data_IF_765612598619
#
_entry.id   IF_765612598619
#
_cell.length_a   1.000
_cell.length_b   1.000
_cell.length_c   1.000
_cell.angle_alpha   90.00
_cell.angle_beta   90.00
_cell.angle_gamma   90.00
#
_symmetry.space_group_name_H-M   'P 1'
#
loop_
_entity.id
_entity.type
_entity.pdbx_description
1 polymer ?
#
# COMPACT_ATOMS: atom_id res chain seq x y z
N UNK A 1 11.76 33.23 1.58
CA UNK A 1 11.20 31.98 2.70
C UNK A 1 10.42 30.87 1.91
N UNK A 2 10.88 30.55 0.09
CA UNK A 2 10.24 29.99 -0.82
C UNK A 2 10.36 29.09 -1.34
N UNK A 3 11.34 28.80 -1.08
CA UNK A 3 12.46 27.01 -1.53
C UNK A 3 12.33 26.08 -0.80
N UNK A 4 12.00 25.82 0.09
CA UNK A 4 12.20 24.70 0.98
C UNK A 4 11.60 23.40 -0.18
N UNK A 5 10.53 23.43 -1.02
CA UNK A 5 10.00 22.16 -1.23
C UNK A 5 10.28 20.92 -1.73
N UNK A 6 11.94 21.27 -2.11
CA UNK A 6 11.95 20.46 -2.97
C UNK A 6 13.05 18.59 -2.85
N UNK A 7 12.90 18.65 -1.13
CA UNK A 7 13.78 17.38 -0.93
C UNK A 7 13.22 15.80 -1.74
N UNK A 8 12.16 16.43 -1.82
CA UNK A 8 11.37 14.61 -2.07
C UNK A 8 10.41 15.02 -3.72
N UNK A 9 10.13 16.20 -4.14
CA UNK A 9 9.33 16.08 -5.06
C UNK A 9 9.99 16.07 -6.56
N UNK A 10 10.94 16.04 -6.61
CA UNK A 10 12.03 15.36 -7.99
C UNK A 10 12.53 14.42 -7.95
N UNK A 11 12.36 13.75 -7.07
CA UNK A 11 12.20 12.17 -7.04
C UNK A 11 11.63 11.23 -7.69
N UNK A 12 12.06 10.19 -8.57
CA UNK A 12 10.86 9.12 -8.63
C UNK A 12 10.38 8.64 -7.50
N UNK A 13 9.37 8.38 -6.68
CA UNK A 13 9.19 7.36 -5.63
C UNK A 13 8.28 6.60 -5.99
N UNK A 14 9.18 5.17 -5.96
CA UNK A 14 8.06 3.86 -6.01
C UNK A 14 7.53 3.70 -4.35
N UNK A 15 5.91 3.93 -4.96
CA UNK A 15 5.09 3.77 -3.89
C UNK A 15 4.49 2.11 -3.22
N UNK A 16 5.27 1.22 -3.99
CA UNK A 16 5.00 -0.92 -4.03
C UNK A 16 5.06 -0.74 -2.56
N UNK A 17 6.15 -0.06 -1.55
CA UNK A 17 6.49 -0.67 0.12
C UNK A 17 7.14 -1.82 -0.12
N UNK A 18 6.05 -3.19 -0.56
CA UNK A 18 6.80 -4.28 -0.78
C UNK A 18 5.93 -4.72 -2.00
N UNK A 19 6.75 -5.95 -2.77
CA UNK A 19 6.70 -5.88 -4.24
C UNK A 19 5.56 -6.22 -4.75
N UNK A 20 4.53 -7.28 -3.91
CA UNK A 20 3.40 -7.78 -4.22
C UNK A 20 2.70 -8.00 -2.70
N UNK A 21 1.63 -7.39 -2.37
CA UNK A 21 0.69 -7.01 -0.98
C UNK A 21 0.06 -8.79 -1.13
N UNK A 22 -0.69 -8.96 -2.53
CA UNK A 22 -1.52 -10.27 -2.83
C UNK A 22 -1.18 -11.55 -2.32
N UNK A 23 0.57 -11.40 -2.34
CA UNK A 23 1.75 -12.68 -2.12
C UNK A 23 1.96 -12.83 -0.23
N UNK A 24 1.66 -11.32 -0.12
CA UNK A 24 2.33 -11.22 1.36
C UNK A 24 0.97 -10.98 2.11
N UNK A 25 -0.34 -10.74 1.92
CA UNK A 25 -1.76 -11.04 2.27
C UNK A 25 -2.12 -12.77 2.57
N UNK A 26 -1.61 -13.22 0.90
CA UNK A 26 -2.10 -14.83 0.69
C UNK A 26 -1.14 -15.36 2.19
N UNK A 27 -0.09 -15.37 2.29
CA UNK A 27 0.72 -16.08 3.41
C UNK A 27 0.70 -15.56 4.30
N UNK A 28 0.14 -14.47 5.12
CA UNK A 28 -0.06 -13.71 5.82
C UNK A 28 -1.34 -14.40 6.96
N UNK A 29 -2.48 -14.35 5.78
CA UNK A 29 -3.81 -14.89 6.55
C UNK A 29 -4.09 -16.36 6.03
N UNK A 30 -3.25 -17.24 5.63
CA UNK A 30 -3.22 -18.59 5.76
C UNK A 30 -3.68 -18.87 6.63
N UNK A 31 -4.87 -19.78 6.57
CA UNK A 31 -5.47 -20.40 7.56
C UNK A 31 -6.55 -20.06 9.06
N UNK A 32 -6.62 -18.76 8.44
CA UNK A 32 -7.73 -17.96 9.15
C UNK A 32 -9.09 -18.34 8.65
N UNK A 33 -9.56 -18.89 9.98
CA UNK A 33 -11.29 -19.44 9.76
C UNK A 33 -11.95 -18.70 9.68
N UNK A 34 -11.74 -17.22 9.53
CA UNK A 34 -12.68 -16.60 9.10
C UNK A 34 -12.63 -16.25 7.74
N UNK A 35 -11.45 -16.25 6.74
CA UNK A 35 -11.45 -16.64 5.43
C UNK A 35 -11.42 -17.93 4.85
N UNK A 36 -12.26 -18.89 5.28
CA UNK A 36 -11.95 -20.38 5.17
C UNK A 36 -13.89 -20.73 3.97
N UNK A 37 -14.28 -19.46 3.73
CA UNK A 37 -15.28 -18.95 3.07
C UNK A 37 -15.18 -19.11 1.58
N UNK A 38 -16.12 -19.83 1.09
CA UNK A 38 -16.07 -19.26 -0.34
C UNK A 38 -17.27 -18.18 -0.43
N UNK A 39 -17.13 -17.13 -1.77
CA UNK A 39 -18.50 -16.81 -2.10
C UNK A 39 -18.68 -16.13 -3.34
N UNK A 40 -20.05 -15.73 -3.65
CA UNK A 40 -19.92 -15.36 -5.19
C UNK A 40 -19.17 -14.59 -5.85
N UNK A 41 -18.50 -14.31 -6.83
CA UNK A 41 -18.18 -13.03 -7.49
C UNK A 41 -19.17 -12.01 -7.60
N UNK A 42 -19.24 -10.64 -7.33
CA UNK A 42 -19.91 -9.89 -7.38
C UNK A 42 -19.83 -8.93 -8.86
N UNK A 43 -20.24 -8.32 -9.25
CA UNK A 43 -19.71 -7.00 -9.91
C UNK A 43 -20.24 -5.64 -9.41
N UNK A 44 -19.43 -4.74 -9.60
CA UNK A 44 -19.75 -3.67 -8.83
C UNK A 44 -20.82 -3.32 -8.49
N UNK A 45 -21.50 -2.57 -10.05
CA UNK A 45 -22.55 -2.08 -10.08
C UNK A 45 -23.82 -2.88 -9.44
N UNK A 46 -23.75 -4.17 -9.50
CA UNK A 46 -25.02 -4.56 -8.30
C UNK A 46 -24.76 -4.06 -6.87
N UNK A 47 -23.56 -4.20 -6.05
CA UNK A 47 -23.60 -3.42 -4.87
C UNK A 47 -23.98 -2.26 -4.41
N UNK A 48 -23.08 -1.36 -5.70
CA UNK A 48 -23.27 0.17 -5.82
C UNK A 48 -24.80 0.80 -5.83
N UNK A 49 -25.67 -0.26 -6.05
CA UNK A 49 -27.22 0.13 -6.70
C UNK A 49 -28.04 -0.43 -5.89
N UNK A 50 -27.79 -1.64 -4.70
CA UNK A 50 -28.48 -2.40 -3.66
C UNK A 50 -27.92 -1.38 -2.49
N UNK A 51 -26.71 -0.81 -2.26
CA UNK A 51 -26.92 -0.05 -1.13
C UNK A 51 -26.21 1.59 -1.28
N UNK A 52 -27.00 1.90 -2.12
CA UNK A 52 -26.91 3.49 -2.83
C UNK A 52 -27.17 4.07 -1.43
N UNK A 53 -28.08 4.33 -0.87
CA UNK A 53 -28.60 5.46 0.36
C UNK A 53 -27.40 4.67 1.18
N UNK A 54 -26.87 3.80 1.22
CA UNK A 54 -26.12 3.34 2.93
C UNK A 54 -24.94 4.00 2.47
N UNK A 55 -24.27 3.50 1.13
CA UNK A 55 -22.97 4.78 0.78
C UNK A 55 -23.15 5.55 1.17
N UNK A 56 -24.18 6.93 0.75
CA UNK A 56 -24.02 8.26 0.87
C UNK A 56 -24.18 8.52 2.26
N UNK A 57 -24.61 7.71 3.19
CA UNK A 57 -24.80 8.10 4.82
C UNK A 57 -23.00 7.75 4.79
N UNK A 58 -22.31 6.82 4.81
CA UNK A 58 -21.32 6.18 4.90
C UNK A 58 -20.44 7.58 4.64
N UNK A 59 -20.25 8.12 3.30
CA UNK A 59 -19.22 8.62 2.75
C UNK A 59 -19.38 9.77 3.04
N UNK A 60 -20.40 10.36 3.53
CA UNK A 60 -20.82 11.76 4.59
C UNK A 60 -20.56 11.75 6.01
N UNK A 61 -20.38 10.60 6.61
CA UNK A 61 -19.90 10.18 7.83
C UNK A 61 -18.25 10.31 7.53
N UNK A 62 -17.59 9.65 6.72
CA UNK A 62 -16.33 9.62 6.34
C UNK A 62 -15.81 11.06 6.34
N UNK A 63 -16.37 11.58 5.70
CA UNK A 63 -16.27 12.93 5.07
C UNK A 63 -16.22 14.12 6.32
N UNK A 64 -17.61 14.17 7.51
CA UNK A 64 -17.08 14.68 8.61
C UNK A 64 -16.22 14.10 9.26
N UNK A 65 -16.04 12.64 9.67
CA UNK A 65 -14.63 12.36 10.30
C UNK A 65 -13.85 12.54 10.28
N UNK A 66 -13.11 12.74 8.66
CA UNK A 66 -11.86 12.69 8.10
C UNK A 66 -11.48 14.44 8.49
N UNK A 67 -11.99 15.13 8.33
CA UNK A 67 -12.17 16.89 8.67
C UNK A 67 -12.12 16.92 9.91
N UNK A 68 -12.22 15.94 10.92
CA UNK A 68 -12.10 16.37 12.14
C UNK A 68 -10.49 15.85 12.80
N UNK A 69 -10.12 14.62 12.40
CA UNK A 69 -9.41 13.52 12.68
C UNK A 69 -8.32 13.63 12.10
N UNK A 70 -8.00 14.05 10.83
CA UNK A 70 -7.34 13.62 10.03
C UNK A 70 -6.48 15.42 9.76
N UNK A 71 -5.09 14.87 10.49
CA UNK A 71 -4.50 16.51 10.11
C UNK A 71 -3.69 16.50 8.58
N UNK A 72 -4.51 18.22 8.07
CA UNK A 72 -3.56 17.92 6.53
C UNK A 72 -4.44 17.41 5.48
N UNK A 73 -5.90 16.70 6.09
CA UNK A 73 -6.66 16.44 4.91
C UNK A 73 -8.09 17.40 4.23
N UNK A 74 -7.55 17.12 2.51
CA UNK A 74 -8.48 18.49 2.17
C UNK A 74 -9.78 17.45 1.68
N UNK A 75 -10.48 18.67 1.60
CA UNK A 75 -11.96 18.17 2.16
C UNK A 75 -12.45 18.10 1.32
N UNK A 76 -13.84 17.30 0.91
CA UNK A 76 -14.07 16.96 -0.54
C UNK A 76 -15.22 18.07 -0.92
N UNK A 77 -14.86 18.45 -2.69
CA UNK A 77 -15.26 19.50 -2.69
C UNK A 77 -17.14 18.66 -3.02
N UNK A 78 -17.96 19.17 -2.86
CA UNK A 78 -19.64 19.30 -2.79
C UNK A 78 -20.06 18.46 -4.13
N UNK A 79 -19.72 18.79 -5.32
CA UNK A 79 -19.84 18.28 -6.39
C UNK A 79 -19.53 16.82 -6.76
N UNK A 80 -18.32 16.29 -5.96
CA UNK A 80 -18.55 15.38 -5.60
C UNK A 80 -18.73 14.23 -4.81
N UNK A 81 -20.30 14.63 -4.26
CA UNK A 81 -20.86 14.27 -2.92
C UNK A 81 -21.59 12.72 -3.85
N UNK A 82 -21.42 11.56 -3.32
CA UNK A 82 -21.90 10.56 -3.78
C UNK A 82 -23.51 10.89 -3.20
N UNK A 83 -24.26 10.78 -4.47
CA UNK A 83 -25.95 11.06 -4.18
C UNK A 83 -26.78 9.62 -4.64
N UNK A 84 -27.25 8.79 -4.09
CA UNK A 84 -27.90 7.73 -4.45
C UNK A 84 -29.30 8.04 -4.95
N UNK A 85 -29.78 9.40 -5.02
CA UNK A 85 -30.73 9.33 -6.42
C UNK A 85 -30.57 9.64 -7.32
N UNK A 86 -31.12 9.13 -8.18
CA UNK A 86 -30.84 9.21 -9.75
C UNK A 86 -29.72 9.23 -10.65
N UNK A 87 -29.30 7.98 -9.90
CA UNK A 87 -27.59 7.34 -10.21
C UNK A 87 -27.65 6.80 -11.68
N UNK A 88 -27.10 7.57 -12.83
CA UNK A 88 -27.39 6.98 -13.71
C UNK A 88 -25.51 5.72 -14.39
N UNK A 89 -24.57 6.68 -13.87
CA UNK A 89 -23.22 6.04 -13.91
C UNK A 89 -22.67 5.86 -12.14
N UNK A 90 -22.94 4.65 -12.13
CA UNK A 90 -22.95 4.56 -10.59
C UNK A 90 -21.50 4.40 -10.13
N UNK A 91 -20.36 3.19 -11.19
CA UNK A 91 -19.06 3.32 -11.19
C UNK A 91 -18.49 4.45 -11.06
N UNK A 92 -18.70 5.52 -12.07
CA UNK A 92 -18.31 6.74 -12.24
C UNK A 92 -18.07 7.49 -10.91
N UNK A 93 -19.29 7.62 -10.80
CA UNK A 93 -20.14 8.17 -9.30
C UNK A 93 -19.50 7.71 -8.02
N UNK A 94 -19.40 6.55 -8.06
CA UNK A 94 -18.68 5.87 -6.67
C UNK A 94 -17.18 6.18 -6.77
N UNK A 95 -16.66 6.11 -8.21
CA UNK A 95 -14.72 6.25 -7.94
C UNK A 95 -14.45 8.02 -7.44
N UNK A 96 -15.40 8.95 -8.36
CA UNK A 96 -15.44 10.02 -7.69
C UNK A 96 -15.66 10.65 -6.78
N UNK A 97 -16.43 9.73 -5.97
CA UNK A 97 -17.00 10.24 -4.35
C UNK A 97 -15.64 9.56 -3.53
N UNK A 98 -15.16 8.58 -3.96
CA UNK A 98 -13.77 8.39 -3.49
C UNK A 98 -12.46 8.73 -3.72
N UNK A 99 -12.88 9.61 -4.56
CA UNK A 99 -11.74 10.43 -4.93
C UNK A 99 -10.27 10.06 -5.12
N UNK A 100 -10.50 8.63 -6.20
CA UNK A 100 -10.03 7.86 -6.64
C UNK A 100 -9.60 8.22 -8.18
N UNK A 101 -8.41 7.43 -9.06
CA UNK A 101 -8.45 7.43 -10.49
C UNK A 101 -9.63 7.46 -11.13
N UNK A 102 -10.19 7.80 -12.34
CA UNK A 102 -11.55 7.82 -12.45
C UNK A 102 -11.18 6.56 -13.84
N UNK A 103 -9.69 6.03 -14.28
CA UNK A 103 -9.46 4.96 -15.06
C UNK A 103 -9.49 3.53 -14.80
N UNK A 104 -9.15 3.29 -13.57
CA UNK A 104 -9.05 2.19 -12.46
C UNK A 104 -10.29 1.27 -13.18
N UNK A 105 -9.31 -0.17 -13.66
CA UNK A 105 -9.70 -0.99 -14.34
C UNK A 105 -11.33 -1.70 -12.94
N UNK A 106 -11.05 -1.94 -11.91
CA UNK A 106 -11.65 -2.67 -11.29
C UNK A 106 -12.28 -4.42 -12.00
N UNK A 107 -11.43 -4.81 -12.71
CA UNK A 107 -11.63 -6.14 -13.25
C UNK A 107 -11.90 -6.98 -11.69
N UNK A 108 -12.56 -8.27 -12.34
CA UNK A 108 -12.82 -9.10 -11.28
C UNK A 108 -12.14 -10.26 -11.60
N UNK A 109 -10.71 -10.11 -10.79
CA UNK A 109 -10.16 -11.69 -10.86
C UNK A 109 -9.68 -11.67 -9.43
N UNK A 110 -8.51 -12.96 -9.44
CA UNK A 110 -7.50 -13.60 -8.82
C UNK A 110 -6.59 -13.15 -9.69
N UNK A 111 -5.50 -12.79 -8.59
CA UNK A 111 -3.76 -12.88 -8.81
C UNK A 111 -3.38 -14.23 -8.28
N UNK A 112 -2.87 -14.86 -9.44
CA UNK A 112 -2.23 -16.44 -9.53
C UNK A 112 -0.92 -16.24 -8.88
N UNK A 113 -0.50 -16.67 -7.56
CA UNK A 113 0.76 -16.84 -6.78
C UNK A 113 1.49 -18.02 -7.60
N UNK A 114 2.85 -17.54 -7.35
CA UNK A 114 3.76 -18.93 -8.19
C UNK A 114 3.03 -20.43 -7.01
N UNK A 115 2.96 -21.53 -8.14
CA UNK A 115 2.55 -22.98 -8.03
C UNK A 115 1.48 -22.70 -7.94
N UNK A 116 0.79 -22.07 -8.03
CA UNK A 116 -0.81 -22.27 -7.65
C UNK A 116 -1.86 -22.78 -8.77
N UNK A 117 -2.30 -23.39 -8.81
CA UNK A 117 -3.41 -23.74 -10.22
C UNK A 117 -3.77 -22.67 -10.47
N UNK A 118 -4.17 -22.24 -12.12
CA UNK A 118 -4.89 -21.91 -12.86
C UNK A 118 -6.93 -22.13 -13.19
N UNK A 119 -7.03 -23.74 -12.53
CA UNK A 119 -8.25 -24.10 -12.65
C UNK A 119 -8.96 -23.82 -13.86
N UNK A 120 -8.01 -23.38 -14.90
CA UNK A 120 -8.29 -23.47 -15.96
C UNK A 120 -8.98 -21.73 -16.80
N UNK A 121 -9.18 -20.98 -15.89
CA UNK A 121 -9.52 -19.59 -16.03
C UNK A 121 -8.94 -18.98 -16.93
N UNK A 122 -9.30 -17.99 -17.64
CA UNK A 122 -8.95 -17.13 -18.18
C UNK A 122 -7.77 -15.71 -17.86
N UNK A 123 -5.99 -16.09 -18.59
CA UNK A 123 -5.78 -15.32 -18.16
C UNK A 123 -5.97 -13.83 -18.81
N UNK A 124 -6.21 -12.51 -18.15
CA UNK A 124 -6.48 -11.12 -18.12
C UNK A 124 -5.05 -10.42 -18.53
N UNK A 125 -5.43 -9.73 -19.89
CA UNK A 125 -3.78 -9.09 -19.65
C UNK A 125 -3.59 -7.66 -18.90
N UNK A 126 -2.54 -7.64 -18.55
CA UNK A 126 -2.12 -6.36 -17.91
C UNK A 126 -2.76 -5.01 -17.76
N UNK A 127 -3.15 -5.06 -18.87
CA UNK A 127 -4.21 -3.42 -19.47
C UNK A 127 -5.77 -3.59 -18.93
N UNK A 128 -6.27 -4.73 -18.67
CA UNK A 128 -7.28 -4.92 -18.04
C UNK A 128 -7.63 -4.94 -17.04
N UNK A 129 -6.43 -4.90 -16.03
CA UNK A 129 -6.37 -4.49 -14.59
C UNK A 129 -5.80 -3.53 -14.18
N UNK A 130 -4.44 -2.88 -14.60
CA UNK A 130 -3.92 -1.55 -14.70
C UNK A 130 -3.81 -0.47 -15.80
N UNK A 131 -3.63 0.82 -14.78
CA UNK A 131 -3.48 1.82 -15.45
C UNK A 131 -2.93 2.36 -16.52
N UNK A 132 -1.54 1.62 -16.08
CA UNK A 132 -0.38 2.13 -16.27
C UNK A 132 -0.01 2.14 -17.63
N UNK A 133 0.64 3.44 -18.61
CA UNK A 133 1.21 2.97 -19.94
C UNK A 133 2.13 2.14 -19.76
N UNK A 134 3.30 2.11 -19.13
CA UNK A 134 4.25 1.27 -19.22
C UNK A 134 3.74 0.25 -18.21
N UNK A 135 3.53 -1.08 -18.65
CA UNK A 135 3.55 -1.97 -18.02
C UNK A 135 4.65 -3.41 -17.88
N UNK A 136 6.20 -3.04 -18.06
CA UNK A 136 6.85 -3.52 -17.76
C UNK A 136 7.25 -4.71 -16.25
N UNK A 137 7.35 -3.80 -15.23
CA UNK A 137 7.69 -4.51 -13.96
C UNK A 137 6.37 -4.68 -13.80
N UNK A 138 5.34 -5.05 -14.13
CA UNK A 138 3.75 -5.84 -14.05
C UNK A 138 4.08 -6.81 -14.26
N UNK A 139 4.61 -7.48 -15.61
CA UNK A 139 4.08 -8.25 -16.03
C UNK A 139 4.63 -9.94 -15.57
N UNK A 140 5.33 -9.76 -14.51
CA UNK A 140 5.05 -10.91 -13.59
C UNK A 140 4.25 -11.24 -13.07
N UNK A 141 2.91 -10.75 -13.01
CA UNK A 141 1.83 -11.08 -12.52
C UNK A 141 1.00 -11.61 -13.06
N UNK A 142 0.13 -12.93 -12.88
CA UNK A 142 -1.03 -13.19 -13.79
C UNK A 142 -2.46 -13.15 -13.18
N UNK A 143 -2.94 -12.36 -13.30
CA UNK A 143 -4.07 -11.88 -13.44
C UNK A 143 -5.42 -13.36 -13.77
N UNK A 144 -6.39 -14.13 -13.22
CA UNK A 144 -7.29 -15.19 -13.67
C UNK A 144 -8.47 -14.42 -13.62
N UNK A 145 -9.47 -13.98 -14.72
CA UNK A 145 -10.86 -13.42 -15.19
C UNK A 145 -11.71 -14.60 -13.82
N UNK A 146 -12.15 -13.76 -12.69
CA UNK A 146 -13.36 -14.09 -12.33
C UNK A 146 -14.75 -14.01 -13.11
N UNK A 147 -15.88 -15.11 -13.19
CA UNK A 147 -16.85 -14.83 -13.85
C UNK A 147 -18.09 -14.46 -12.54
N UNK A 148 -19.16 -13.49 -13.09
CA UNK A 148 -20.18 -13.58 -11.71
C UNK A 148 -20.80 -14.36 -11.83
N UNK A 149 -21.37 -14.88 -10.02
CA UNK A 149 -21.48 -15.83 -9.65
C UNK A 149 -20.85 -16.63 -8.85
N UNK A 150 -19.54 -16.68 -9.90
CA UNK A 150 -18.61 -17.60 -9.61
C UNK A 150 -17.84 -18.01 -8.20
N UNK A 151 -18.37 -18.93 -6.99
CA UNK A 151 -17.51 -19.23 -6.11
C UNK A 151 -16.09 -19.30 -6.55
N UNK A 152 -15.31 -17.99 -5.34
CA UNK A 152 -13.87 -18.43 -5.30
C UNK A 152 -13.97 -17.83 -3.55
N UNK A 153 -12.84 -18.59 -3.15
CA UNK A 153 -12.33 -18.25 -1.92
C UNK A 153 -12.10 -16.93 -1.56
N UNK A 154 -12.86 -16.84 -0.49
CA UNK A 154 -12.73 -15.20 0.69
C UNK A 154 -11.31 -14.88 0.70
N UNK A 155 -10.24 -15.70 1.03
CA UNK A 155 -8.71 -15.42 0.87
C UNK A 155 -8.56 -15.17 -0.09
N UNK A 156 -8.47 -15.79 -1.43
CA UNK A 156 -7.92 -15.00 -2.69
C UNK A 156 -8.25 -13.67 -3.08
N UNK A 157 -10.03 -13.52 -3.17
CA UNK A 157 -10.82 -12.35 -3.21
C UNK A 157 -9.77 -11.33 -2.37
N UNK A 158 -9.79 -11.21 -0.87
CA UNK A 158 -9.42 -10.34 -0.67
C UNK A 158 -7.48 -10.09 -0.81
N UNK A 159 -7.01 -11.14 -0.61
CA UNK A 159 -5.32 -11.36 -1.03
C UNK A 159 -5.06 -10.09 -2.32
N UNK A 160 -5.80 -10.88 -3.31
CA UNK A 160 -5.92 -10.29 -4.85
C UNK A 160 -5.77 -8.80 -4.95
N UNK A 161 -7.38 -8.32 -3.97
CA UNK A 161 -7.73 -7.12 -3.89
C UNK A 161 -6.23 -6.12 -3.26
N UNK A 162 -5.91 -6.78 -2.62
CA UNK A 162 -4.41 -6.04 -1.83
C UNK A 162 -3.59 -5.47 -2.55
N UNK A 163 -3.31 -5.69 -3.63
CA UNK A 163 -2.76 -5.10 -4.81
C UNK A 163 -3.12 -4.18 -5.62
N UNK A 164 -4.40 -4.41 -5.38
CA UNK A 164 -5.54 -3.14 -6.57
C UNK A 164 -5.13 -1.85 -6.70
N UNK A 165 -4.61 -1.33 -5.14
CA UNK A 165 -4.36 0.49 -5.22
C UNK A 165 -2.99 0.90 -5.90
N UNK A 166 -2.41 -0.42 -5.98
CA UNK A 166 -1.25 -0.07 -6.42
C UNK A 166 -1.37 -0.57 -8.46
N UNK A 167 -2.33 -0.87 -8.80
CA UNK A 167 -2.96 -1.11 -10.13
C UNK A 167 -3.28 0.44 -10.44
N UNK A 168 -3.77 1.46 -9.64
CA UNK A 168 -3.57 2.99 -9.75
C UNK A 168 -4.82 3.55 -9.53
N UNK A 169 -5.28 3.28 -8.33
CA UNK A 169 -6.24 3.98 -7.72
C UNK A 169 -5.71 5.92 -7.14
N UNK A 170 -4.45 5.62 -6.87
CA UNK A 170 -4.18 6.79 -6.23
C UNK A 170 -3.12 7.71 -7.47
N UNK A 171 -3.00 7.25 -8.80
CA UNK A 171 -2.60 8.18 -9.69
C UNK A 171 -3.17 9.12 -10.35
N UNK A 172 -2.43 10.15 -10.24
CA UNK A 172 -2.87 11.44 -11.30
C UNK A 172 -3.75 12.27 -10.82
N UNK A 173 -3.65 12.27 -9.15
CA UNK A 173 -4.93 12.78 -8.29
C UNK A 173 -4.60 14.24 -7.89
N UNK A 174 -3.30 14.46 -7.91
CA UNK A 174 -2.90 16.18 -7.74
C UNK A 174 -3.31 17.12 -8.67
N UNK A 175 -3.44 18.44 -8.74
CA UNK A 175 -4.30 19.45 -9.29
C UNK A 175 -2.50 19.39 -10.51
N UNK A 176 -1.18 19.35 -10.06
CA UNK A 176 -0.27 19.82 -10.64
C UNK A 176 0.11 18.17 -11.26
N UNK A 177 -0.75 17.21 -11.40
CA UNK A 177 -0.36 15.84 -12.38
C UNK A 177 -1.47 15.99 -13.39
N UNK A 178 -1.32 15.15 -14.28
CA UNK A 178 -1.72 14.89 -16.22
C UNK A 178 -3.11 14.60 -15.51
N UNK A 179 -4.00 14.95 -16.64
CA UNK A 179 -5.39 14.76 -16.83
C UNK A 179 -6.00 15.81 -15.72
N UNK A 180 -7.66 15.21 -15.60
CA UNK A 180 -8.42 16.11 -15.40
C UNK A 180 -8.94 16.12 -13.50
N UNK A 181 -9.12 14.98 -12.95
CA UNK A 181 -9.42 14.26 -11.67
C UNK A 181 -8.68 15.14 -10.81
N UNK A 182 -7.08 15.42 -10.99
CA UNK A 182 -6.78 16.31 -9.76
C UNK A 182 -7.14 17.96 -9.60
N UNK A 183 -7.95 18.42 -10.90
CA UNK A 183 -8.70 19.67 -11.12
C UNK A 183 -9.83 19.55 -10.24
N UNK A 184 -10.48 18.10 -10.09
CA UNK A 184 -10.77 18.27 -9.59
C UNK A 184 -11.56 17.92 -8.17
N UNK A 185 -10.78 17.38 -7.44
CA UNK A 185 -10.48 16.49 -6.28
C UNK A 185 -10.12 17.05 -5.09
N UNK A 186 -9.46 18.30 -5.43
CA UNK A 186 -9.00 19.48 -4.20
C UNK A 186 -7.80 19.01 -3.59
N UNK A 187 -7.22 17.76 -3.91
CA UNK A 187 -5.89 17.55 -3.37
C UNK A 187 -4.96 18.29 -3.06
N UNK A 188 -4.80 19.54 -3.60
CA UNK A 188 -4.19 20.76 -4.56
C UNK A 188 -2.31 19.77 -5.15
N UNK A 189 -1.47 20.60 -4.89
CA UNK A 189 -0.04 19.95 -5.50
C UNK A 189 0.45 19.06 -4.73
N UNK A 190 1.10 18.08 -5.48
CA UNK A 190 1.96 16.82 -5.38
C UNK A 190 2.61 17.33 -3.76
N UNK A 191 2.65 16.54 -3.17
CA UNK A 191 3.51 17.21 -1.66
C UNK A 191 4.89 16.77 -1.90
N UNK A 192 5.31 15.61 -2.35
CA UNK A 192 6.30 14.77 -2.66
C UNK A 192 6.15 13.26 -3.93
N UNK A 193 7.30 12.95 -3.92
CA UNK A 193 7.64 12.45 -5.72
C UNK A 193 7.64 13.23 -6.52
N UNK A 194 8.23 13.25 -7.61
CA UNK A 194 8.35 13.75 -8.42
C UNK A 194 7.13 13.56 -9.84
N UNK A 195 6.17 14.61 -9.76
CA UNK A 195 4.97 14.46 -10.48
C UNK A 195 4.88 14.28 -11.95
N UNK A 196 6.58 14.01 -12.61
CA UNK A 196 6.67 13.79 -13.79
C UNK A 196 6.18 12.57 -14.21
N UNK A 197 6.60 11.57 -13.00
CA UNK A 197 6.34 10.25 -12.96
C UNK A 197 5.15 9.83 -12.66
N UNK A 198 4.01 9.20 -13.46
CA UNK A 198 3.24 8.41 -13.28
C UNK A 198 2.50 8.30 -11.82
N UNK A 199 3.68 6.85 -11.67
CA UNK A 199 3.59 6.20 -10.49
C UNK A 199 3.88 6.98 -9.08
N UNK A 200 4.43 8.18 -8.98
CA UNK A 200 4.72 9.01 -7.87
C UNK A 200 4.20 9.75 -7.61
N UNK A 201 2.59 9.83 -8.38
CA UNK A 201 1.81 10.62 -7.45
C UNK A 201 0.95 9.72 -6.50
N UNK A 202 1.47 8.34 -6.44
CA UNK A 202 0.76 7.38 -5.59
C UNK A 202 1.50 7.54 -4.15
N UNK A 203 2.59 8.08 -4.06
CA UNK A 203 3.61 8.48 -3.09
C UNK A 203 3.05 9.38 -1.93
N UNK A 204 1.94 10.39 -1.44
CA UNK A 204 1.60 11.01 -0.53
C UNK A 204 0.64 10.08 -0.01
N UNK A 205 -0.08 9.16 -1.01
CA UNK A 205 -1.58 8.16 -0.56
C UNK A 205 -0.58 7.25 -0.13
N UNK A 206 0.66 6.37 0.14
CA UNK A 206 1.31 4.96 0.25
C UNK A 206 2.42 5.24 1.55
N UNK A 207 2.88 6.57 1.76
CA UNK A 207 3.63 6.93 2.38
C UNK A 207 2.90 7.53 3.76
N UNK A 208 3.62 6.87 4.84
CA UNK A 208 2.75 8.30 6.06
C UNK A 208 4.37 8.63 7.49
N UNK A 209 4.71 9.62 7.40
CA UNK A 209 5.76 9.78 7.56
C UNK A 209 5.52 10.70 9.52
N UNK A 210 4.29 9.48 9.98
CA UNK A 210 3.89 10.27 11.13
C UNK A 210 4.47 10.33 12.51
N UNK A 211 5.82 9.91 12.53
CA UNK A 211 6.76 9.86 14.22
C UNK A 211 8.14 10.76 13.47
N UNK A 212 7.95 11.14 12.30
CA UNK A 212 8.82 12.50 12.30
C UNK A 212 8.92 13.56 13.70
N UNK A 213 10.21 14.17 13.56
CA UNK A 213 9.93 15.47 14.85
C UNK A 213 9.35 16.63 13.84
N UNK A 214 8.81 17.66 15.47
CA UNK A 214 8.41 18.60 15.11
C UNK A 214 8.98 19.67 14.45
N UNK A 215 10.08 19.25 14.50
CA UNK A 215 11.32 20.23 13.69
C UNK A 215 11.38 20.14 12.36
N UNK A 216 11.43 18.68 12.15
CA UNK A 216 11.26 18.11 10.41
C UNK A 216 9.31 19.05 9.98
N UNK A 217 8.77 18.48 10.67
CA UNK A 217 7.33 18.93 10.24
C UNK A 217 7.13 20.71 10.01
N UNK A 218 8.29 21.53 10.55
CA UNK A 218 8.10 22.99 10.92
C UNK A 218 9.15 23.41 9.89
N UNK A 219 9.92 22.92 9.36
CA UNK A 219 10.97 23.14 8.06
C UNK A 219 10.29 22.30 7.09
N UNK A 220 9.74 21.14 6.78
CA UNK A 220 9.15 20.88 5.50
C UNK A 220 7.42 20.55 5.83
N UNK A 221 6.42 21.32 5.97
CA UNK A 221 5.19 20.88 6.43
C UNK A 221 4.62 20.11 5.45
N UNK A 222 5.10 20.00 3.81
CA UNK A 222 4.29 19.31 2.88
C UNK A 222 4.27 17.87 3.51
N UNK A 223 5.44 17.18 4.62
CA UNK A 223 5.95 15.81 4.34
C UNK A 223 4.45 15.47 5.45
N UNK A 224 3.82 15.94 5.88
CA UNK A 224 2.67 16.09 7.10
C UNK A 224 1.35 15.74 5.87
N UNK A 225 1.63 16.04 4.66
CA UNK A 225 0.50 15.71 3.94
C UNK A 225 0.66 14.20 3.00
N UNK A 226 0.48 13.86 4.19
CA UNK A 226 0.01 12.27 3.66
C UNK A 226 -1.40 11.63 3.76
N UNK A 227 -1.84 10.59 3.12
CA UNK A 227 -2.97 10.81 3.07
C UNK A 227 -3.56 8.59 3.13
N UNK A 228 -2.12 7.49 4.00
CA UNK A 228 -2.71 6.30 4.13
C UNK A 228 -3.51 6.23 5.11
N UNK A 229 -4.00 6.95 6.03
CA UNK A 229 -4.24 6.64 7.23
C UNK A 229 -6.06 6.85 7.04
N UNK A 230 -5.93 7.92 6.16
CA UNK A 230 -7.58 8.30 5.67
C UNK A 230 -7.90 7.09 4.66
N UNK A 231 -7.30 6.46 3.67
CA UNK A 231 -7.94 5.49 2.67
C UNK A 231 -7.89 4.04 3.51
N UNK A 232 -7.29 4.06 4.54
CA UNK A 232 -7.42 2.47 5.05
C UNK A 232 -8.81 3.16 6.15
N UNK A 233 -9.09 4.45 6.90
CA UNK A 233 -10.28 4.50 7.16
C UNK A 233 -11.37 4.22 6.60
N UNK A 234 -11.23 5.26 4.83
CA UNK A 234 -12.23 4.99 4.03
C UNK A 234 -12.84 3.45 3.35
N UNK A 235 -11.63 2.61 3.35
CA UNK A 235 -11.83 1.18 2.60
C UNK A 235 -12.24 0.46 3.44
N UNK A 236 -11.84 0.12 5.19
CA UNK A 236 -12.40 -0.28 6.12
C UNK A 236 -13.70 -0.34 6.44
N UNK A 237 -14.11 1.19 6.59
CA UNK A 237 -15.53 1.83 6.51
C UNK A 237 -16.90 1.02 5.57
N UNK A 238 -15.99 1.07 4.14
CA UNK A 238 -17.17 0.05 3.04
C UNK A 238 -16.72 -1.31 3.04
N UNK A 239 -15.90 -1.51 3.84
CA UNK A 239 -16.06 -3.22 3.48
C UNK A 239 -16.59 -3.44 4.71
N UNK A 240 -16.92 -2.97 5.88
CA UNK A 240 -18.26 -3.31 7.24
C UNK A 240 -19.12 -2.52 6.79
N UNK A 241 -19.60 -1.82 5.68
CA UNK A 241 -21.05 -1.55 5.15
C UNK A 241 -21.35 -2.88 4.50
N UNK A 242 -20.37 -3.12 3.28
CA UNK A 242 -20.68 -4.50 2.35
C UNK A 242 -21.00 -5.64 3.24
N UNK A 243 -19.92 -6.13 4.63
CA UNK A 243 -20.06 -7.15 4.99
C UNK A 243 -21.53 -7.24 5.64
N UNK A 244 -21.64 -6.58 6.35
CA UNK A 244 -22.89 -6.25 7.00
C UNK A 244 -24.45 -5.76 6.27
N UNK A 245 -24.35 -5.79 4.91
CA UNK A 245 -25.43 -5.50 4.08
C UNK A 245 -25.63 -6.90 3.80
N UNK A 246 -24.86 -8.00 3.65
CA UNK A 246 -24.67 -8.96 2.66
C UNK A 246 -23.81 -9.73 1.34
N UNK A 247 -23.22 -8.56 1.52
CA UNK A 247 -21.90 -8.68 0.03
C UNK A 247 -20.39 -8.74 0.00
N UNK A 248 -20.56 -9.60 0.60
CA UNK A 248 -19.28 -10.58 1.43
C UNK A 248 -17.81 -10.37 0.13
N UNK A 249 -18.08 -10.61 -1.32
CA UNK A 249 -17.48 -10.19 -2.59
C UNK A 249 -16.94 -9.02 -2.08
N UNK A 250 -17.57 -8.13 -1.78
CA UNK A 250 -17.08 -6.24 -2.05
C UNK A 250 -16.63 -6.28 -0.68
N UNK A 251 -17.32 -7.00 0.35
CA UNK A 251 -16.36 -6.87 1.37
C UNK A 251 -14.99 -7.32 2.01
N UNK A 252 -14.43 -8.27 0.63
CA UNK A 252 -13.28 -8.93 1.06
C UNK A 252 -12.52 -8.04 0.03
N UNK A 253 -12.90 -7.59 -1.19
CA UNK A 253 -12.35 -6.57 -2.27
C UNK A 253 -12.03 -5.37 -0.63
N UNK A 254 -13.02 -4.14 -0.71
CA UNK A 254 -12.44 -3.25 0.29
C UNK A 254 -11.61 -3.76 1.27
N UNK A 255 -11.74 -4.84 1.67
CA UNK A 255 -10.71 -4.98 3.08
C UNK A 255 -9.45 -5.44 2.46
N UNK A 256 -9.56 -5.62 1.22
CA UNK A 256 -7.87 -5.83 0.73
C UNK A 256 -7.39 -4.48 0.36
N UNK A 257 -8.22 -3.58 -0.54
CA UNK A 257 -7.89 -2.34 -0.60
C UNK A 257 -7.18 -1.54 1.05
N UNK A 258 -7.95 -2.12 2.42
CA UNK A 258 -7.53 -1.13 3.28
C UNK A 258 -5.79 -1.72 3.71
N UNK A 259 -6.06 -3.17 3.50
CA UNK A 259 -4.97 -3.88 3.96
C UNK A 259 -3.75 -3.42 3.49
N UNK A 260 -3.61 -2.75 1.86
CA UNK A 260 -2.53 -2.20 1.10
C UNK A 260 -1.79 -1.44 1.74
N UNK A 261 -2.49 -0.22 1.85
CA UNK A 261 -2.12 0.90 2.79
C UNK A 261 -1.63 0.97 4.41
N UNK A 262 -2.45 -0.08 5.01
CA UNK A 262 -1.81 -0.63 6.36
C UNK A 262 -0.36 -1.59 6.26
N UNK A 263 -0.47 -2.10 4.92
CA UNK A 263 0.92 -3.14 4.85
C UNK A 263 2.00 -2.23 4.25
N UNK A 264 1.42 -1.08 3.32
CA UNK A 264 2.18 -0.03 3.11
C UNK A 264 3.06 0.78 4.53
N UNK A 265 2.50 1.34 5.18
CA UNK A 265 3.25 1.08 6.69
C UNK A 265 4.09 0.56 7.49
N UNK A 266 3.91 -0.82 6.72
CA UNK A 266 5.09 -1.73 7.74
C UNK A 266 6.11 -1.85 7.42
N UNK A 267 6.75 -1.21 6.00
CA UNK A 267 7.43 -1.05 5.52
C UNK A 267 8.71 0.22 5.91
N UNK A 268 9.68 0.14 6.40
CA UNK A 268 10.15 1.24 7.01
C UNK A 268 10.93 2.76 6.31
N UNK A 269 10.67 2.53 5.26
CA UNK A 269 10.86 4.04 3.98
C UNK A 269 9.39 4.39 3.59
N UNK A 270 8.63 3.83 4.11
CA UNK A 270 7.22 4.13 3.94
C UNK A 270 6.94 4.77 5.52
N UNK A 271 7.68 4.80 6.42
CA UNK A 271 7.53 5.26 7.91
C UNK A 271 8.62 6.43 8.37
N UNK A 272 10.07 6.20 7.41
CA UNK A 272 10.67 7.84 7.53
C UNK A 272 11.41 8.73 6.03
N UNK A 273 11.51 9.20 6.59
CA UNK A 273 11.72 10.43 5.29
C UNK A 273 13.43 10.26 4.66
N UNK A 274 14.56 10.69 5.80
CA UNK A 274 15.47 10.21 5.63
C UNK A 274 16.31 9.23 6.44
N UNK A 275 16.27 7.71 6.46
CA UNK A 275 16.48 6.80 6.86
C UNK A 275 18.17 7.37 7.34
N UNK A 276 19.13 7.01 8.64
CA UNK A 276 20.21 7.15 8.66
C UNK A 276 20.48 8.45 9.15
N UNK A 277 19.77 9.30 8.67
CA UNK A 277 20.33 10.91 9.42
C UNK A 277 19.51 11.38 9.91
N UNK A 278 19.99 12.14 11.11
CA UNK A 278 20.03 12.90 12.48
C UNK A 278 19.00 13.70 12.11
N UNK A 279 17.87 14.28 13.03
CA UNK A 279 17.36 15.32 12.66
C UNK A 279 17.74 16.95 12.85
N UNK A 280 18.76 17.62 13.27
CA UNK A 280 19.86 18.26 13.34
C UNK A 280 20.66 18.12 11.54
N UNK A 281 21.00 16.84 11.38
CA UNK A 281 21.81 16.90 9.89
C UNK A 281 20.72 17.37 8.73
N UNK A 282 19.59 16.36 8.93
CA UNK A 282 17.89 16.78 7.78
C UNK A 282 17.72 18.46 8.16
N UNK A 283 17.98 19.19 9.12
CA UNK A 283 17.72 20.82 9.17
C UNK A 283 18.80 21.42 8.46
N UNK A 284 20.25 20.84 9.03
CA UNK A 284 21.41 21.41 8.25
C UNK A 284 21.37 21.15 6.95
N UNK A 285 20.93 19.80 6.45
CA UNK A 285 20.86 19.86 4.76
C UNK A 285 19.89 20.98 4.14
N UNK A 286 18.57 20.89 4.80
CA UNK A 286 17.83 21.60 4.37
C UNK A 286 18.80 23.60 4.30
N UNK A 287 18.72 23.44 5.58
CA UNK A 287 19.73 25.04 5.70
C UNK A 287 20.66 25.59 4.58
N UNK A 288 21.39 24.28 4.03
CA UNK A 288 22.49 24.57 3.24
C UNK A 288 22.03 24.61 1.67
N UNK A 289 21.25 23.99 1.23
CA UNK A 289 20.15 23.82 -0.15
C UNK A 289 19.63 25.20 -0.41
N UNK A 290 18.93 25.94 0.99
CA UNK A 290 18.32 26.78 0.54
C UNK A 290 19.56 28.28 0.68
N UNK A 291 20.28 27.76 0.68
CA UNK A 291 21.82 29.30 0.97
C UNK A 291 22.07 28.90 -0.51
N UNK A 292 21.97 27.65 -1.23
CA UNK A 292 22.35 27.71 -2.34
C UNK A 292 23.56 26.70 -2.65
N UNK A 293 23.25 26.28 -1.50
CA UNK A 293 24.50 24.79 -1.66
C UNK A 293 23.88 23.28 -1.59
N UNK A 294 22.95 22.91 -2.63
CA UNK A 294 22.06 22.06 -2.93
C UNK A 294 22.68 20.42 -2.57
N UNK A 295 23.50 20.01 -2.46
CA UNK A 295 24.72 18.75 -2.77
C UNK A 295 24.45 17.90 -1.74
N UNK A 296 24.56 18.10 -0.74
CA UNK A 296 23.94 17.23 0.31
C UNK A 296 22.57 16.87 0.64
N UNK A 297 21.64 17.60 -0.08
CA UNK A 297 19.92 17.26 -0.13
C UNK A 297 20.33 16.53 -1.45
N UNK A 298 20.61 16.90 -2.59
CA UNK A 298 20.68 15.61 -3.78
C UNK A 298 21.20 14.26 -3.36
N UNK A 299 22.61 14.53 -2.77
CA UNK A 299 23.37 12.92 -2.07
C UNK A 299 22.30 12.69 -1.24
N UNK A 300 21.63 12.85 0.12
CA UNK A 300 20.71 12.43 1.03
C UNK A 300 19.43 11.63 -0.02
N UNK A 301 18.88 12.36 -1.05
CA UNK A 301 17.83 11.76 -1.77
C UNK A 301 18.30 11.00 -2.45
N UNK A 302 19.60 10.80 -3.28
CA UNK A 302 19.58 9.66 -4.22
C UNK A 302 20.55 8.58 -3.66
N UNK A 303 20.60 8.74 -2.34
CA UNK A 303 20.71 7.64 -1.69
C UNK A 303 19.56 7.00 -0.89
N UNK A 304 18.51 7.42 -0.34
CA UNK A 304 17.53 7.02 -0.22
C UNK A 304 16.77 6.18 -1.40
N UNK A 305 17.06 7.09 -2.71
CA UNK A 305 16.32 6.05 -3.38
C UNK A 305 16.77 5.07 -3.93
N UNK A 306 17.82 5.08 -3.90
CA UNK A 306 19.16 3.97 -4.35
C UNK A 306 18.21 2.54 -3.48
N UNK A 307 18.23 3.10 -2.34
CA UNK A 307 18.55 1.84 -1.25
C UNK A 307 16.76 1.71 -1.39
N UNK A 308 15.98 2.41 -1.27
CA UNK A 308 14.60 1.68 -1.21
C UNK A 308 14.14 1.16 -2.04
N UNK A 309 14.88 1.53 -3.60
CA UNK A 309 14.43 0.75 -4.64
C UNK A 309 14.97 -0.79 -4.39
N UNK A 310 16.50 -0.80 -4.28
CA UNK A 310 17.25 -1.73 -3.51
C UNK A 310 16.76 -3.19 -2.93
N UNK A 311 15.84 -2.74 -1.86
CA UNK A 311 15.03 -3.48 -1.08
C UNK A 311 14.02 -4.07 -1.40
N UNK A 312 12.91 -3.26 -1.85
CA UNK A 312 11.73 -3.92 -2.75
C UNK A 312 12.53 -4.81 -3.96
N UNK A 313 14.04 -4.56 -4.49
CA UNK A 313 14.17 -5.43 -5.81
C UNK A 313 14.79 -6.70 -5.28
N UNK A 314 15.27 -6.65 -4.14
CA UNK A 314 16.43 -7.39 -3.15
C UNK A 314 14.65 -8.34 -2.35
N UNK A 315 13.73 -7.83 -2.16
CA UNK A 315 12.56 -8.38 -1.54
C UNK A 315 11.88 -9.24 -2.53
N UNK A 316 11.72 -8.72 -3.95
CA UNK A 316 10.95 -9.18 -4.57
C UNK A 316 11.41 -11.01 -5.17
N UNK A 317 13.31 -10.51 -5.66
CA UNK A 317 13.54 -11.36 -6.38
C UNK A 317 13.59 -12.88 -5.37
N UNK A 318 13.86 -13.00 -3.60
CA UNK A 318 14.24 -13.32 -3.29
C UNK A 318 12.54 -14.65 -2.54
N UNK A 319 11.75 -13.59 -2.66
CA UNK A 319 10.37 -13.87 -2.29
C UNK A 319 9.95 -15.08 -3.56
N UNK A 320 10.57 -14.56 -4.75
CA UNK A 320 9.62 -15.33 -6.32
C UNK A 320 10.68 -16.92 -6.08
N UNK A 321 11.64 -16.71 -5.93
CA UNK A 321 12.56 -17.76 -6.19
C UNK A 321 12.19 -18.69 -4.93
N UNK A 322 11.90 -18.38 -3.69
CA UNK A 322 11.52 -18.92 -2.66
C UNK A 322 10.22 -19.58 -2.58
N UNK A 323 9.35 -18.57 -3.61
CA UNK A 323 7.61 -19.68 -3.77
C UNK A 323 8.32 -20.66 -4.82
N UNK A 324 9.41 -20.86 -5.90
CA UNK A 324 9.18 -21.70 -6.18
C UNK A 324 9.79 -22.93 -6.43
N UNK A 325 11.01 -22.53 -5.42
CA UNK A 325 12.23 -24.00 -5.36
C UNK A 325 12.39 -23.62 -4.22
N UNK A 326 12.09 -22.67 -3.12
CA UNK A 326 12.71 -22.93 -1.87
C UNK A 326 11.55 -23.75 -1.03
N UNK A 327 12.31 -24.06 0.35
CA UNK A 327 11.79 -24.97 1.12
C UNK A 327 10.44 -24.20 1.76
N UNK A 328 9.46 -24.92 2.13
CA UNK A 328 7.73 -24.46 2.51
C UNK A 328 8.04 -24.12 3.84
N UNK A 329 9.22 -23.75 4.75
CA UNK A 329 9.20 -23.65 6.38
C UNK A 329 10.60 -22.42 6.42
N UNK A 330 11.06 -21.77 4.76
CA UNK A 330 11.93 -21.17 4.95
C UNK A 330 11.53 -19.88 6.05
N UNK A 331 12.62 -19.54 6.36
CA UNK A 331 11.82 -17.96 7.89
C UNK A 331 11.30 -16.88 7.01
N UNK A 332 11.81 -16.67 5.99
CA UNK A 332 10.91 -15.30 4.92
C UNK A 332 9.80 -15.67 4.92
N UNK A 333 9.51 -16.97 4.67
CA UNK A 333 8.10 -17.82 4.17
C UNK A 333 7.23 -17.70 5.37
N UNK A 334 7.92 -18.41 6.59
CA UNK A 334 7.40 -18.96 7.62
C UNK A 334 6.84 -17.44 8.56
N UNK A 335 7.71 -16.22 8.50
CA UNK A 335 7.36 -14.94 8.76
C UNK A 335 6.09 -14.88 9.12
N UNK A 336 5.35 -14.85 7.48
CA UNK A 336 4.21 -14.25 7.28
C UNK A 336 3.33 -14.70 8.42
N UNK A 337 3.32 -15.79 8.46
CA UNK A 337 2.08 -17.10 9.22
C UNK A 337 2.57 -16.96 10.82
N UNK A 338 3.59 -16.33 11.14
CA UNK A 338 3.99 -16.32 12.86
C UNK A 338 2.65 -15.76 13.53
N UNK A 339 2.67 -16.62 14.19
CA UNK A 339 1.03 -16.07 15.40
C UNK A 339 1.61 -15.47 16.73
N UNK A 340 2.77 -15.87 17.01
CA UNK A 340 3.50 -15.12 18.72
C UNK A 340 3.30 -13.95 18.90
N UNK A 341 3.14 -12.92 17.90
CA UNK A 341 2.81 -11.64 18.81
C UNK A 341 1.08 -11.25 18.12
N UNK A 342 0.73 -12.51 17.93
CA UNK A 342 -1.32 -12.15 17.95
C UNK A 342 -1.47 -11.78 18.88
N UNK A 343 -1.41 -12.57 20.33
CA UNK A 343 -2.00 -12.28 21.19
C UNK A 343 -2.41 -10.93 22.31
N UNK A 344 -0.97 -10.53 21.54
CA UNK A 344 -0.17 -9.61 22.38
C UNK A 344 -0.51 -8.08 21.70
N UNK A 345 -1.23 -8.10 20.44
CA UNK A 345 -1.39 -6.99 20.06
C UNK A 345 -2.46 -5.54 20.63
N UNK A 346 -2.19 -4.86 20.23
CA UNK A 346 -3.38 -3.83 20.59
C UNK A 346 -4.38 -3.90 19.86
N UNK A 347 -5.84 -3.29 20.01
CA UNK A 347 -6.74 -3.18 19.58
C UNK A 347 -6.73 -2.51 18.48
N UNK A 348 -7.29 -2.97 17.12
CA UNK A 348 -7.29 -1.95 16.06
C UNK A 348 -8.52 -1.05 15.97
N UNK A 349 -8.52 -0.04 16.17
CA UNK A 349 -8.63 1.77 16.26
C UNK A 349 -8.91 2.44 14.78
N UNK A 350 -9.18 3.40 14.88
CA UNK A 350 -9.08 4.17 14.02
C UNK A 350 -7.75 4.76 13.48
N UNK A 351 -6.70 5.04 15.12
CA UNK A 351 -5.34 5.70 14.93
C UNK A 351 -4.51 4.36 14.51
N UNK A 352 -4.85 3.32 14.92
CA UNK A 352 -3.45 2.17 15.04
C UNK A 352 -2.70 2.00 13.83
N UNK A 353 -3.04 2.40 12.75
CA UNK A 353 -1.94 2.42 11.23
C UNK A 353 -0.63 3.24 11.76
N UNK A 354 -1.41 4.26 12.71
CA UNK A 354 -0.09 5.31 12.93
C UNK A 354 0.58 4.74 14.05
N UNK A 355 -0.34 4.56 15.00
CA UNK A 355 0.17 4.62 17.06
C UNK A 355 1.01 3.10 16.82
N UNK A 356 0.64 2.06 15.74
CA UNK A 356 1.39 1.47 16.08
C UNK A 356 1.88 1.07 14.79
N UNK A 357 1.48 0.92 13.95
CA UNK A 357 2.08 0.08 12.14
C UNK A 357 3.11 1.02 12.13
N UNK A 358 3.00 2.43 11.67
CA UNK A 358 3.94 3.02 10.99
C UNK A 358 4.88 3.57 12.54
N UNK A 359 4.80 3.36 13.88
CA UNK A 359 5.67 4.26 14.66
C UNK A 359 6.60 2.31 15.01
N UNK A 360 6.61 1.19 14.95
CA UNK A 360 7.10 0.33 14.76
C UNK A 360 7.57 0.10 13.35
N UNK A 361 7.79 0.47 12.29
CA UNK A 361 8.51 0.66 11.31
C UNK A 361 9.47 1.28 11.34
N UNK A 362 8.64 2.56 11.85
CA UNK A 362 9.76 3.89 12.12
C UNK A 362 10.99 3.29 12.93
N UNK A 363 10.84 2.72 13.65
CA UNK A 363 11.54 2.34 14.68
C UNK A 363 12.83 1.11 14.15
N UNK A 364 12.42 0.54 12.86
CA UNK A 364 13.60 -0.06 12.43
C UNK A 364 13.87 0.75 11.47
N UNK A 365 14.01 1.72 10.66
CA UNK A 365 14.30 2.27 9.38
C UNK A 365 15.65 2.65 9.34
N UNK A 366 16.09 3.30 9.95
CA UNK A 366 18.02 3.23 10.15
C UNK A 366 18.72 2.30 10.55
N UNK A 367 18.12 1.35 11.03
CA UNK A 367 18.70 -0.28 10.78
C UNK A 367 18.49 -0.73 9.75
N UNK A 368 17.39 -0.84 8.63
CA UNK A 368 17.34 -1.18 7.59
C UNK A 368 18.23 -0.46 6.67
N UNK A 369 18.11 0.94 6.39
CA UNK A 369 19.22 1.63 5.64
C UNK A 369 20.58 1.39 6.06
N UNK A 370 21.18 1.12 6.91
CA UNK A 370 22.16 0.46 7.28
C UNK A 370 23.03 -0.86 6.78
N UNK A 371 21.90 -1.17 6.60
CA UNK A 371 22.14 -2.86 6.38
C UNK A 371 22.19 -2.67 4.66
N UNK A 372 21.17 -2.54 3.95
CA UNK A 372 20.75 -2.22 2.51
C UNK A 372 22.21 -1.36 2.18
N UNK A 373 22.72 -0.23 2.81
CA UNK A 373 23.67 0.55 2.49
C UNK A 373 25.14 -0.87 2.47
N UNK A 374 25.07 -1.05 3.65
CA UNK A 374 26.53 -2.49 3.74
C UNK A 374 25.85 -3.47 2.67
N UNK A 375 25.04 -3.79 2.33
CA UNK A 375 24.87 -5.07 1.26
C UNK A 375 25.36 -4.25 -0.28
N UNK A 376 24.74 -3.30 -0.26
CA UNK A 376 25.02 -2.51 -1.84
C UNK A 376 26.66 -2.46 -1.79
N UNK A 377 27.00 -1.79 -0.77
CA UNK A 377 28.58 -1.63 -0.85
C UNK A 377 29.21 -2.58 -1.08
N UNK A 378 28.78 -4.26 -0.40
CA UNK A 378 29.43 -5.34 -0.67
C UNK A 378 29.51 -5.69 -2.49
N UNK A 379 28.26 -5.39 -2.76
CA UNK A 379 28.22 -5.84 -4.61
C UNK A 379 28.96 -4.75 -5.10
N UNK A 380 29.01 -3.86 -5.15
CA UNK A 380 29.80 -3.01 -5.63
C UNK A 380 31.47 -3.35 -5.51
N UNK A 381 32.08 -3.69 -4.48
CA UNK A 381 33.30 -4.38 -4.52
C UNK A 381 33.40 -5.25 -5.10
N UNK A 382 32.11 -6.23 -5.61
CA UNK A 382 32.80 -8.12 -5.85
C UNK A 382 32.68 -7.82 -7.40
N UNK A 383 31.77 -6.55 -7.92
CA UNK A 383 31.78 -6.43 -9.45
C UNK A 383 33.03 -6.21 -9.89
N UNK A 384 34.60 -6.34 -9.59
CA UNK A 384 35.56 -5.72 -9.75
C UNK A 384 36.17 -6.65 -10.80
N UNK A 385 36.61 -6.46 -11.76
CA UNK A 385 37.05 -6.12 -13.13
C UNK A 385 37.36 -8.16 -13.46
N UNK A 386 37.65 -8.80 -12.65
CA UNK A 386 38.02 -10.59 -13.27
C UNK A 386 36.45 -11.42 -12.93
N UNK A 387 35.69 -10.96 -12.33
CA UNK A 387 34.71 -11.62 -11.88
C UNK A 387 33.45 -11.37 -13.29
N UNK A 388 33.39 -12.39 -14.15
CA UNK A 388 32.25 -12.80 -15.25
C UNK A 388 31.42 -13.04 -14.60
N UNK A 389 30.18 -12.53 -15.21
CA UNK A 389 28.64 -12.82 -14.76
C UNK A 389 27.96 -13.58 -13.66
N UNK A 390 29.45 -14.02 -12.79
CA UNK A 390 28.48 -14.36 -11.57
C UNK A 390 27.77 -13.43 -10.75
N UNK A 391 26.64 -13.72 -10.57
CA UNK A 391 25.40 -12.84 -9.74
C UNK A 391 26.20 -13.16 -8.52
N UNK A 392 26.49 -12.01 -7.78
CA UNK A 392 26.65 -12.10 -6.25
C UNK A 392 25.89 -12.86 -5.68
N UNK A 393 25.96 -13.33 -4.43
CA UNK A 393 24.71 -14.28 -3.75
C UNK A 393 23.98 -13.32 -3.38
N UNK A 394 22.89 -13.05 -3.62
CA UNK A 394 21.62 -12.54 -3.38
C UNK A 394 20.74 -12.73 -1.99
N UNK A 395 21.96 -13.56 -0.95
CA UNK A 395 21.68 -13.56 0.31
C UNK A 395 22.42 -12.82 1.50
N UNK A 396 21.70 -12.09 2.48
CA UNK A 396 22.40 -11.66 3.37
C UNK A 396 21.94 -11.73 4.59
N UNK A 397 22.72 -12.37 5.60
CA UNK A 397 22.16 -12.78 6.63
C UNK A 397 21.29 -11.71 7.38
N UNK A 398 22.21 -10.89 7.77
CA UNK A 398 21.41 -9.71 8.58
C UNK A 398 20.39 -9.03 8.25
N UNK A 399 20.42 -8.84 6.98
CA UNK A 399 18.66 -8.27 5.99
C UNK A 399 18.60 -9.06 6.08
N UNK A 400 18.13 -10.62 5.89
CA UNK A 400 16.88 -11.78 5.96
C UNK A 400 16.19 -11.59 7.65
N UNK A 401 17.19 -11.18 8.65
CA UNK A 401 17.31 -11.65 9.84
C UNK A 401 16.19 -10.41 9.95
N UNK A 402 16.07 -9.04 10.07
CA UNK A 402 15.51 -8.25 9.81
C UNK A 402 14.26 -8.10 9.26
N UNK A 403 14.12 -8.60 7.86
CA UNK A 403 12.71 -8.66 7.14
C UNK A 403 11.95 -10.01 7.83
N UNK A 404 12.58 -11.34 8.04
CA UNK A 404 11.76 -12.02 9.09
C UNK A 404 11.07 -11.19 10.20
N UNK A 405 11.85 -10.03 10.75
CA UNK A 405 10.77 -9.62 11.24
C UNK A 405 9.66 -8.76 11.12
N UNK A 406 10.04 -7.95 9.87
CA UNK A 406 9.40 -6.75 9.34
C UNK A 406 8.06 -7.77 8.97
N UNK A 407 8.65 -9.31 8.22
CA UNK A 407 7.03 -9.93 7.68
C UNK A 407 6.46 -10.01 8.28
N UNK A 408 6.83 -10.82 9.51
CA UNK A 408 5.78 -10.82 10.83
C UNK A 408 4.95 -9.52 11.50
N UNK A 409 5.52 -8.18 11.24
CA UNK A 409 5.05 -7.44 11.40
C UNK A 409 4.16 -6.94 10.55
N UNK A 410 3.97 -7.21 9.52
CA UNK A 410 3.54 -7.26 8.42
C UNK A 410 1.84 -8.34 8.87
N UNK A 411 2.50 -9.98 8.62
CA UNK A 411 1.84 -10.99 8.91
C UNK A 411 0.80 -10.21 10.00
N UNK A 412 1.03 -9.99 11.22
CA UNK A 412 0.49 -9.60 12.23
C UNK A 412 -0.82 -8.58 12.50
N UNK A 413 0.08 -7.37 11.76
CA UNK A 413 -1.08 -6.20 11.73
C UNK A 413 -2.14 -6.53 10.84
N UNK A 414 -2.02 -7.31 9.31
CA UNK A 414 -2.95 -8.51 8.27
C UNK A 414 -3.66 -8.59 9.31
N UNK A 415 -3.55 -9.68 9.95
CA UNK A 415 -4.36 -10.72 11.00
C UNK A 415 -5.61 -9.91 11.86
N UNK A 416 -4.66 -8.61 12.28
CA UNK A 416 -5.18 -7.98 13.37
C UNK A 416 -6.96 -7.31 12.28
N UNK A 417 -6.11 -6.36 11.49
CA UNK A 417 -7.29 -5.52 10.63
C UNK A 417 -8.41 -6.26 10.16
N UNK A 418 -7.99 -7.61 9.43
CA UNK A 418 -9.09 -8.83 9.15
C UNK A 418 -10.14 -8.88 10.27
N UNK A 419 -9.35 -9.45 11.65
CA UNK A 419 -10.06 -9.80 12.38
C UNK A 419 -11.05 -8.45 13.41
N UNK A 420 -10.23 -7.37 13.21
CA UNK A 420 -11.23 -6.06 13.64
C UNK A 420 -12.56 -5.47 12.74
N UNK A 421 -12.07 -6.43 11.42
CA UNK A 421 -13.22 -5.57 10.07
C UNK A 421 -14.58 -6.20 9.87
N UNK A 422 -14.20 -8.15 10.36
CA UNK A 422 -15.10 -9.16 9.80
C UNK A 422 -16.20 -9.16 11.26
N UNK A 423 -17.41 -8.42 11.04
CA UNK A 423 -18.33 -9.30 11.91
C UNK A 423 -17.77 -10.94 12.92
N UNK A 424 -18.45 -10.09 13.95
CA UNK A 424 -17.70 -11.53 15.15
C UNK A 424 -18.86 -12.83 14.64
N UNK A 425 -18.25 -13.81 14.03
CA UNK A 425 -18.40 -14.79 13.78
C UNK A 425 -19.59 -15.76 14.89
N UNK A 426 -21.08 -15.58 15.18
CA UNK A 426 -21.64 -16.15 15.84
C UNK A 426 -21.24 -17.64 16.05
N UNK A 427 -21.03 -17.64 17.27
CA UNK A 427 -20.48 -19.30 17.66
C UNK A 427 -21.90 -20.02 18.07
N UNK A 428 -22.23 -19.80 17.06
CA UNK A 428 -23.72 -20.64 16.89
C UNK A 428 -23.78 -22.22 16.07
N UNK A 429 -22.87 -22.81 16.36
CA UNK A 429 -23.09 -24.82 15.98
C UNK A 429 -22.17 -25.43 16.55
N UNK A 430 -22.15 -25.94 18.05
CA UNK A 430 -21.53 -27.08 17.84
C UNK A 430 -23.10 -27.96 17.97
N UNK A 431 -23.56 -28.91 17.61
CA UNK A 431 -24.46 -29.93 17.85
C UNK A 431 -24.81 -30.53 18.86
#
# INVERSE_FOLDING_TARGET
>A
MLSCAWLLASLPLAAHAWSNHSLGSLLALRGMPELAAEVPAEPLEAFLLDQAPAIERLLDQQESFAREHFPGYPARPDNLRWLAAGLKEPRQAFLRALRINPEVRLASFIQQLPGQDAGGRRRLLSQDVLVFHKIGPWSHWRYLELQPGEAVSALQVLASAADEPDYGHDINLFRDNPGTAGQDYNFGEQPFGDARFEYSSQAPFHIGYYHESELIFTAAPYLARTLPHWRIYQYSGLARLAFASGHPYWGYRFLGWALHYLQDLTQPYHARVLPGVGTGDMVLIAAKAEAGYPEDREAAIQRVADRHTAIEHYQLERMQLLMHDGPADHPLLAAYADLRQDAGSPAVGPDYAVQVVAAESQARADQLDQLIGLWLARQAASQGFSAGNQLASANDPAMEQLLVELFRNFGTHSRQAVRASLPEVSASRQP
#
